data_IF_016429669124
#
_entry.id   IF_016429669124
#
_cell.length_a   1.000
_cell.length_b   1.000
_cell.length_c   1.000
_cell.angle_alpha   90.00
_cell.angle_beta   90.00
_cell.angle_gamma   90.00
#
_symmetry.space_group_name_H-M   'P 1'
#
loop_
_entity.id
_entity.type
_entity.pdbx_description
1 polymer ?
#
# COMPACT_ATOMS: atom_id res chain seq x y z
N UNK A 1 -3.20 23.16 -48.94
CA UNK A 1 -2.05 23.34 -47.55
C UNK A 1 -1.62 22.31 -47.14
N UNK A 2 -0.48 21.25 -47.27
CA UNK A 2 -0.32 19.86 -46.72
C UNK A 2 0.81 20.86 -46.02
N UNK A 3 1.07 20.85 -44.39
CA UNK A 3 1.86 21.14 -43.46
C UNK A 3 2.50 19.95 -43.17
N UNK A 4 3.40 19.05 -43.37
CA UNK A 4 4.28 18.11 -43.09
C UNK A 4 5.09 18.36 -41.90
N UNK A 5 4.55 18.01 -40.72
CA UNK A 5 5.48 18.58 -39.41
C UNK A 5 6.49 17.31 -39.19
N UNK A 6 7.99 17.54 -39.21
CA UNK A 6 9.22 16.66 -39.57
C UNK A 6 8.85 15.83 -38.47
N UNK A 7 8.78 14.22 -39.02
CA UNK A 7 9.07 13.28 -37.56
C UNK A 7 10.33 13.51 -36.80
N UNK A 8 9.93 13.85 -35.72
CA UNK A 8 10.73 13.34 -34.64
C UNK A 8 12.35 13.59 -34.45
N UNK A 9 13.00 14.47 -34.61
CA UNK A 9 14.26 14.97 -34.30
C UNK A 9 14.71 14.14 -32.95
N UNK A 10 15.19 12.87 -33.27
CA UNK A 10 16.31 12.14 -32.02
C UNK A 10 17.00 12.49 -31.00
N UNK A 11 16.90 13.63 -30.76
CA UNK A 11 17.23 14.46 -29.34
C UNK A 11 18.16 13.60 -28.68
N UNK A 12 19.66 13.41 -28.85
CA UNK A 12 20.09 12.03 -28.23
C UNK A 12 20.56 12.49 -26.56
N UNK A 13 21.04 14.03 -26.59
CA UNK A 13 20.60 14.53 -25.57
C UNK A 13 19.63 14.72 -24.36
N UNK A 14 18.02 14.72 -24.83
CA UNK A 14 17.23 14.28 -23.67
C UNK A 14 17.21 12.58 -23.43
N UNK A 15 17.84 12.21 -24.42
CA UNK A 15 17.81 10.65 -23.54
C UNK A 15 18.99 10.24 -22.86
N UNK A 16 20.54 11.06 -22.95
CA UNK A 16 21.38 10.85 -22.05
C UNK A 16 20.95 11.52 -20.88
N UNK A 17 20.13 13.20 -20.55
CA UNK A 17 19.90 13.82 -18.95
C UNK A 17 19.02 12.66 -18.74
N UNK A 18 17.72 11.92 -19.55
CA UNK A 18 17.00 10.64 -18.59
C UNK A 18 17.19 9.94 -18.25
N UNK A 19 18.47 9.04 -18.81
CA UNK A 19 19.28 8.28 -18.47
C UNK A 19 20.41 8.15 -17.02
N UNK A 20 21.05 9.55 -17.48
CA UNK A 20 21.44 9.67 -16.37
C UNK A 20 20.70 10.01 -15.06
N UNK A 21 19.68 10.56 -14.93
CA UNK A 21 18.10 11.12 -14.13
C UNK A 21 17.56 9.24 -13.30
N UNK A 22 17.86 8.69 -13.91
CA UNK A 22 17.45 7.53 -13.86
C UNK A 22 18.55 6.75 -12.62
N UNK A 23 19.54 6.59 -13.25
CA UNK A 23 20.80 5.89 -12.74
C UNK A 23 21.53 6.63 -11.41
N UNK A 24 20.89 7.81 -11.44
CA UNK A 24 21.51 8.82 -10.03
C UNK A 24 20.25 8.43 -9.16
N UNK A 25 19.07 8.57 -9.35
CA UNK A 25 18.16 7.71 -8.72
C UNK A 25 17.97 6.55 -7.98
N UNK A 26 18.12 5.49 -9.32
CA UNK A 26 18.90 4.15 -8.38
C UNK A 26 20.19 3.72 -7.43
N UNK A 27 20.89 4.66 -7.87
CA UNK A 27 22.33 4.61 -6.96
C UNK A 27 22.06 5.76 -5.29
N UNK A 28 21.32 6.37 -5.69
CA UNK A 28 21.03 7.09 -4.23
C UNK A 28 19.61 6.28 -3.43
N UNK A 29 18.71 5.45 -3.86
CA UNK A 29 18.11 4.56 -3.32
C UNK A 29 18.54 3.62 -3.03
N UNK A 30 19.80 2.56 -3.79
CA UNK A 30 20.17 1.60 -3.07
C UNK A 30 20.71 2.16 -2.03
N UNK A 31 21.45 3.04 -2.04
CA UNK A 31 22.20 3.17 -0.48
C UNK A 31 21.47 3.63 0.49
N UNK A 32 20.63 4.35 0.45
CA UNK A 32 19.58 4.44 1.29
C UNK A 32 18.94 3.44 1.66
N UNK A 33 18.40 2.60 1.07
CA UNK A 33 17.80 1.32 1.45
C UNK A 33 19.13 0.71 2.64
N UNK A 34 20.34 0.33 1.75
CA UNK A 34 21.48 -0.07 2.57
C UNK A 34 21.53 0.09 3.75
N UNK A 35 21.67 1.83 3.82
CA UNK A 35 22.33 2.24 5.07
C UNK A 35 20.48 2.10 6.07
N UNK A 36 19.63 2.05 5.66
CA UNK A 36 18.42 2.16 6.69
C UNK A 36 18.50 0.52 7.25
N UNK A 37 18.95 -0.22 6.28
CA UNK A 37 19.29 -1.99 7.09
C UNK A 37 20.74 -2.30 8.18
N UNK A 38 21.52 -1.30 7.62
CA UNK A 38 22.63 -1.43 8.45
C UNK A 38 22.71 -0.57 9.73
N UNK A 39 21.29 0.51 9.83
CA UNK A 39 21.34 1.29 11.46
C UNK A 39 20.17 0.30 11.81
N UNK A 40 19.67 -0.51 11.37
CA UNK A 40 18.24 -1.36 11.51
C UNK A 40 17.00 -0.68 11.81
N UNK A 41 16.90 0.71 11.22
CA UNK A 41 15.68 1.50 10.99
C UNK A 41 15.00 0.79 9.88
N UNK A 42 13.41 1.09 10.47
CA UNK A 42 12.58 0.34 9.40
C UNK A 42 12.29 1.24 8.03
N UNK A 43 12.73 0.15 6.52
CA UNK A 43 12.64 0.42 5.19
C UNK A 43 11.06 0.88 4.95
N UNK A 44 10.73 1.91 4.98
CA UNK A 44 9.53 2.39 4.46
C UNK A 44 9.38 3.13 3.34
N UNK A 45 8.92 3.67 2.25
CA UNK A 45 9.01 4.22 1.17
C UNK A 45 9.20 5.78 1.77
N UNK A 46 8.54 6.20 2.74
CA UNK A 46 9.27 7.31 3.50
C UNK A 46 10.64 7.59 4.14
N UNK A 47 10.92 6.71 4.60
CA UNK A 47 11.93 6.61 5.59
C UNK A 47 13.57 6.79 4.05
N UNK A 48 12.94 5.86 3.11
CA UNK A 48 14.09 5.53 2.11
C UNK A 48 13.97 7.06 1.51
N UNK A 49 13.00 7.71 1.23
CA UNK A 49 12.97 9.21 0.61
C UNK A 49 13.15 10.46 1.44
N UNK A 50 13.21 9.98 2.65
CA UNK A 50 13.89 10.83 3.55
C UNK A 50 15.44 10.96 3.58
N UNK A 51 16.02 9.70 3.87
CA UNK A 51 17.36 8.87 4.01
C UNK A 51 17.87 9.85 2.60
N UNK A 52 17.69 9.18 1.58
CA UNK A 52 18.22 9.65 0.08
C UNK A 52 18.12 11.31 0.17
N UNK A 53 17.65 11.83 0.84
CA UNK A 53 17.72 13.47 0.67
C UNK A 53 18.98 13.78 1.47
N UNK A 54 19.14 13.11 2.59
CA UNK A 54 20.15 13.07 3.65
C UNK A 54 21.38 12.94 2.83
N UNK A 55 21.35 12.38 2.31
CA UNK A 55 22.94 11.37 1.66
C UNK A 55 22.80 12.14 0.13
N UNK A 56 22.30 12.69 -0.53
CA UNK A 56 22.43 13.21 -1.51
C UNK A 56 23.10 14.72 -1.43
N UNK A 57 23.84 14.81 -2.45
CA UNK A 57 24.73 16.17 -1.94
C UNK A 57 24.15 17.35 -2.70
N UNK A 58 22.88 17.29 -3.64
CA UNK A 58 22.04 18.46 -3.90
C UNK A 58 20.61 18.86 -3.01
N UNK A 59 20.46 17.43 -1.56
CA UNK A 59 19.72 17.61 -0.95
C UNK A 59 17.88 17.54 -1.74
N UNK A 60 18.20 16.94 -2.87
CA UNK A 60 17.26 16.70 -3.48
C UNK A 60 16.12 14.87 -3.19
N UNK A 61 17.01 14.39 -3.04
CA UNK A 61 16.83 13.03 -2.89
C UNK A 61 15.89 12.16 -3.88
N UNK A 62 15.80 10.87 -3.60
CA UNK A 62 14.34 10.38 -4.49
C UNK A 62 12.85 10.69 -3.67
N UNK A 63 12.08 10.79 -4.61
CA UNK A 63 10.55 10.86 -4.52
C UNK A 63 10.03 9.07 -4.15
N UNK A 64 9.33 9.31 -3.26
CA UNK A 64 8.57 7.65 -3.13
C UNK A 64 7.82 6.96 -4.46
N UNK A 65 7.50 7.97 -5.18
CA UNK A 65 6.89 7.21 -6.64
C UNK A 65 8.47 7.03 -7.60
N UNK A 66 8.80 7.38 -7.56
CA UNK A 66 10.28 6.98 -7.92
C UNK A 66 10.92 5.15 -7.53
N UNK A 67 10.59 5.42 -6.57
CA UNK A 67 10.99 3.96 -5.70
C UNK A 67 10.00 3.02 -6.50
N UNK A 68 8.53 3.18 -6.30
CA UNK A 68 7.62 2.48 -6.80
C UNK A 68 7.36 2.35 -8.32
N UNK A 69 8.23 3.36 -9.06
CA UNK A 69 7.87 3.00 -10.50
C UNK A 69 9.39 2.05 -11.24
N UNK A 70 10.25 2.46 -10.50
CA UNK A 70 11.48 1.55 -11.26
C UNK A 70 11.58 0.38 -10.19
N UNK A 71 11.23 -0.36 -11.20
CA UNK A 71 11.43 -2.04 -10.72
C UNK A 71 12.84 -2.65 -10.12
N UNK A 72 13.57 -2.52 -10.67
CA UNK A 72 14.71 -2.93 -9.50
C UNK A 72 14.74 -2.28 -8.19
N UNK A 73 14.36 -0.84 -8.49
CA UNK A 73 14.25 -0.41 -6.90
C UNK A 73 13.42 -0.61 -6.11
N UNK A 74 12.39 -1.21 -6.98
CA UNK A 74 11.09 -1.27 -5.93
C UNK A 74 10.95 -3.28 -5.50
N UNK A 75 11.66 -3.80 -6.31
CA UNK A 75 12.38 -4.92 -5.68
C UNK A 75 13.31 -4.94 -4.01
N UNK A 76 14.40 -4.66 -4.71
CA UNK A 76 15.27 -4.17 -3.21
C UNK A 76 14.83 -3.50 -2.22
N UNK A 77 13.15 -2.34 -2.49
CA UNK A 77 12.46 -1.89 -1.86
C UNK A 77 12.11 -3.23 -0.61
N UNK A 78 11.33 -3.77 -1.03
CA UNK A 78 10.28 -5.51 -1.26
C UNK A 78 11.12 -6.03 -0.08
N UNK A 79 12.17 -6.49 -0.60
CA UNK A 79 13.48 -7.30 -0.10
C UNK A 79 13.60 -7.11 1.49
N UNK A 80 13.67 -5.81 1.36
CA UNK A 80 14.16 -5.58 3.33
C UNK A 80 12.65 -4.83 3.69
N UNK A 81 11.38 -4.69 3.47
CA UNK A 81 10.72 -3.95 4.02
C UNK A 81 9.96 -4.93 4.29
N UNK A 82 9.57 -4.74 5.91
CA UNK A 82 9.12 -5.62 6.82
C UNK A 82 7.56 -5.41 6.92
N UNK A 83 7.21 -4.00 6.60
CA UNK A 83 5.68 -4.13 6.31
C UNK A 83 4.89 -4.49 5.08
N UNK A 84 5.76 -4.57 4.16
CA UNK A 84 5.77 -5.58 2.85
C UNK A 84 5.96 -6.73 3.36
N UNK A 85 6.81 -7.28 4.11
CA UNK A 85 6.61 -9.15 4.12
C UNK A 85 5.50 -9.10 4.79
N UNK A 86 4.86 -8.27 5.82
CA UNK A 86 3.33 -9.11 6.55
C UNK A 86 2.39 -8.88 5.83
N UNK A 87 2.05 -7.82 5.07
CA UNK A 87 1.16 -7.80 4.15
C UNK A 87 1.42 -8.75 3.07
N UNK A 88 2.19 -9.14 2.67
CA UNK A 88 2.30 -10.72 1.94
C UNK A 88 1.88 -12.25 2.45
N UNK A 89 2.41 -12.41 3.92
CA UNK A 89 2.02 -13.33 4.57
C UNK A 89 0.47 -13.41 4.91
N UNK A 90 -0.27 -11.92 5.23
CA UNK A 90 -1.94 -12.17 5.48
C UNK A 90 -2.42 -11.98 4.58
N UNK A 91 -2.09 -12.01 3.24
CA UNK A 91 -2.86 -12.27 1.66
C UNK A 91 -2.89 -13.59 1.60
N UNK A 92 -2.07 -14.48 1.93
CA UNK A 92 -2.42 -15.73 2.14
C UNK A 92 -3.42 -16.47 2.55
N UNK A 93 -3.56 -15.93 3.93
CA UNK A 93 -4.59 -16.38 5.25
C UNK A 93 -5.78 -15.77 4.65
N UNK A 94 -6.70 -16.58 4.08
CA UNK A 94 -8.47 -16.04 3.15
C UNK A 94 -9.06 -16.24 4.64
N UNK A 95 -9.90 -15.25 5.28
CA UNK A 95 -10.53 -15.74 6.55
C UNK A 95 -11.55 -16.96 5.79
N UNK A 96 -11.79 -17.74 7.00
CA UNK A 96 -12.36 -18.99 6.95
C UNK A 96 -14.02 -18.84 7.46
N UNK A 97 -14.82 -18.20 6.20
CA UNK A 97 -16.04 -17.51 6.44
C UNK A 97 -16.71 -18.69 7.09
N UNK A 98 -16.51 -20.32 6.59
CA UNK A 98 -17.43 -21.02 7.10
C UNK A 98 -17.06 -21.82 8.45
N UNK A 99 -15.97 -21.28 9.56
CA UNK A 99 -15.48 -21.50 10.49
C UNK A 99 -16.70 -21.37 11.84
N UNK A 100 -17.50 -22.28 12.35
CA UNK A 100 -18.22 -21.89 13.00
C UNK A 100 -18.17 -20.71 13.96
N UNK A 101 -19.02 -19.88 14.14
CA UNK A 101 -19.03 -18.69 15.05
C UNK A 101 -18.85 -18.93 16.08
N UNK A 102 -17.59 -18.93 16.86
CA UNK A 102 -17.27 -18.80 18.38
C UNK A 102 -17.70 -17.64 18.75
N UNK A 103 -19.11 -17.61 19.45
CA UNK A 103 -19.35 -16.73 20.25
C UNK A 103 -19.16 -16.23 21.28
N UNK A 104 -18.04 -17.31 22.33
CA UNK A 104 -17.21 -17.07 23.16
C UNK A 104 -16.06 -15.88 23.10
N UNK A 105 -16.00 -15.83 21.67
CA UNK A 105 -14.60 -14.69 21.35
C UNK A 105 -15.41 -13.27 20.92
N UNK A 106 -16.94 -13.24 20.97
CA UNK A 106 -17.23 -11.68 20.98
C UNK A 106 -16.91 -11.21 22.34
N UNK A 107 -16.30 -10.27 22.30
CA UNK A 107 -15.76 -8.72 23.49
C UNK A 107 -17.23 -8.43 23.80
N UNK A 108 -17.74 -8.39 25.45
CA UNK A 108 -18.89 -7.95 25.85
C UNK A 108 -18.76 -6.88 26.01
N UNK A 109 -17.55 -6.04 25.90
CA UNK A 109 -17.42 -4.52 25.94
C UNK A 109 -17.38 -3.79 24.46
N UNK A 110 -18.48 -4.35 23.45
CA UNK A 110 -18.01 -4.10 22.01
C UNK A 110 -18.91 -2.71 22.03
N UNK A 111 -17.88 -1.88 22.00
CA UNK A 111 -18.40 -0.39 22.01
C UNK A 111 -19.51 -0.12 20.80
N UNK A 112 -21.11 0.32 21.23
CA UNK A 112 -22.21 0.35 20.53
C UNK A 112 -22.02 1.69 19.75
N UNK A 113 -21.13 2.73 20.07
CA UNK A 113 -21.18 4.02 19.54
C UNK A 113 -19.79 3.45 18.09
N UNK A 114 -18.99 2.88 18.26
CA UNK A 114 -18.39 2.32 17.50
C UNK A 114 -19.13 1.59 16.14
N UNK A 115 -19.87 0.74 16.03
CA UNK A 115 -21.19 0.24 15.53
C UNK A 115 -22.09 1.18 14.78
N UNK A 116 -22.68 2.05 15.72
CA UNK A 116 -23.63 3.37 14.77
C UNK A 116 -22.57 3.86 14.03
N UNK A 117 -21.35 4.48 14.25
CA UNK A 117 -21.08 5.17 13.70
C UNK A 117 -19.82 4.61 11.90
N UNK A 118 -20.10 2.79 12.30
CA UNK A 118 -20.14 2.37 11.01
C UNK A 118 -20.98 2.33 9.76
N UNK A 119 -22.61 2.01 11.31
CA UNK A 119 -23.76 2.14 10.03
C UNK A 119 -23.89 3.60 9.73
N UNK A 120 -23.62 4.67 9.69
CA UNK A 120 -23.71 5.96 9.28
C UNK A 120 -22.59 6.38 7.79
N UNK A 121 -21.68 5.06 8.08
CA UNK A 121 -21.45 5.14 6.82
C UNK A 121 -21.01 4.53 5.77
N UNK A 122 -22.17 3.58 5.35
CA UNK A 122 -23.01 2.61 4.95
C UNK A 122 -24.03 3.82 3.87
N UNK A 123 -23.92 3.12 2.86
CA UNK A 123 -25.21 3.16 1.57
C UNK A 123 -26.56 2.90 1.98
N UNK A 124 -27.64 3.59 1.65
CA UNK A 124 -29.00 3.05 1.96
C UNK A 124 -29.62 1.56 1.60
N UNK A 125 -28.72 1.42 0.70
CA UNK A 125 -28.62 -0.44 0.11
C UNK A 125 -27.99 -1.31 1.15
N UNK A 126 -27.14 -0.91 1.42
CA UNK A 126 -26.11 -1.64 2.53
C UNK A 126 -26.54 -1.73 3.70
N UNK A 127 -27.46 -0.49 4.37
CA UNK A 127 -28.01 -0.49 5.46
C UNK A 127 -29.30 -1.68 5.36
N UNK A 128 -29.78 -1.74 4.30
CA UNK A 128 -31.24 -2.73 4.43
C UNK A 128 -30.53 -4.70 4.10
N UNK A 129 -29.44 -4.33 3.07
CA UNK A 129 -28.78 -6.08 3.24
C UNK A 129 -28.46 -6.36 4.98
N UNK A 130 -27.70 -5.51 5.78
CA UNK A 130 -27.71 -5.58 6.76
C UNK A 130 -28.79 -6.18 7.61
N UNK A 131 -29.21 -5.08 8.00
CA UNK A 131 -31.21 -5.23 8.52
C UNK A 131 -31.68 -6.33 8.60
N UNK A 132 -31.44 -6.62 7.38
CA UNK A 132 -32.49 -8.05 6.43
C UNK A 132 -31.54 -9.58 7.18
N UNK A 133 -30.45 -9.34 7.11
CA UNK A 133 -29.64 -10.90 7.20
C UNK A 133 -29.74 -10.88 8.96
N UNK A 134 -30.06 -9.73 9.56
CA UNK A 134 -30.17 -9.85 11.21
C UNK A 134 -31.27 -10.33 11.63
N UNK A 135 -32.36 -10.25 11.13
CA UNK A 135 -33.85 -10.43 11.41
C UNK A 135 -34.07 -11.89 10.91
N UNK A 136 -33.59 -12.55 9.98
CA UNK A 136 -32.97 -14.19 9.52
C UNK A 136 -32.53 -14.68 10.94
N UNK A 137 -31.16 -14.11 10.64
CA UNK A 137 -30.72 -14.91 12.14
C UNK A 137 -31.54 -14.83 13.41
N UNK A 138 -32.26 -13.61 13.81
CA UNK A 138 -32.88 -13.46 15.01
C UNK A 138 -34.13 -14.53 14.75
N UNK A 139 -35.10 -14.76 13.85
CA UNK A 139 -36.10 -16.21 13.77
C UNK A 139 -35.42 -17.17 13.59
N UNK A 140 -34.20 -17.36 13.18
CA UNK A 140 -33.56 -18.60 13.10
C UNK A 140 -33.38 -19.36 14.45
N UNK A 141 -32.97 -18.53 15.52
CA UNK A 141 -32.45 -18.49 16.94
C UNK A 141 -34.08 -18.86 17.91
N UNK A 142 -35.03 -18.41 17.40
CA UNK A 142 -36.04 -18.37 18.17
C UNK A 142 -36.83 -19.81 18.12
N UNK A 143 -36.88 -20.17 16.46
CA UNK A 143 -37.32 -21.75 15.87
C UNK A 143 -36.50 -22.34 16.54
N UNK A 144 -35.73 -22.70 16.84
CA UNK A 144 -34.59 -24.04 16.91
C UNK A 144 -34.47 -23.81 18.33
N UNK A 145 -35.16 -23.44 19.69
CA UNK A 145 -34.75 -23.44 21.24
C UNK A 145 -36.26 -23.50 22.38
#
# INVERSE_FOLDING_TARGET
MNQTFPLKNKRTWLKEVHEFRSQRSLSLGKEAIELLVKQNLPVTLKTVSEKSKEIDPEKKGIHQNTIRINEYLYECYKQHSLTYKQKENTKSMKPNFNADIDFRKIKPNRSVENKQRKYMKLSKKNLYSACSLRNNILMIIILNG
#
